data_IF_033696717317
#
_entry.id   IF_033696717317
#
_cell.length_a   1.000
_cell.length_b   1.000
_cell.length_c   1.000
_cell.angle_alpha   90.00
_cell.angle_beta   90.00
_cell.angle_gamma   90.00
#
_symmetry.space_group_name_H-M   'P 1'
#
loop_
_entity.id
_entity.type
_entity.pdbx_description
1 polymer ?
#
# COMPACT_ATOMS: atom_id res chain seq x y z
N UNK A 1 -20.24 27.33 0.82
CA UNK A 1 -19.65 27.13 -0.46
C UNK A 1 -19.08 25.81 0.55
N UNK A 2 -19.72 24.55 -0.87
CA UNK A 2 -19.14 22.66 -0.09
C UNK A 2 -17.83 23.41 -0.47
N UNK A 3 -16.65 22.68 0.02
CA UNK A 3 -15.41 22.28 -0.88
C UNK A 3 -15.39 21.86 -2.28
N UNK A 4 -15.09 21.62 -3.13
CA UNK A 4 -15.03 19.82 -4.07
C UNK A 4 -15.11 18.84 -3.26
N UNK A 5 -15.35 17.62 -3.68
CA UNK A 5 -15.18 16.36 -3.24
C UNK A 5 -14.12 16.03 -3.92
N UNK A 6 -13.00 16.35 -2.93
CA UNK A 6 -11.98 14.98 -3.38
C UNK A 6 -11.64 13.72 -3.14
N UNK A 7 -11.75 13.07 -3.85
CA UNK A 7 -12.26 11.64 -3.77
C UNK A 7 -10.87 11.20 -2.98
N UNK A 8 -10.19 11.63 -3.01
CA UNK A 8 -8.73 11.58 -2.13
C UNK A 8 -8.58 12.16 -1.21
N UNK A 9 -8.13 12.05 0.29
CA UNK A 9 -7.38 12.96 0.63
C UNK A 9 -5.85 13.19 1.41
N UNK A 10 -5.30 11.86 1.11
CA UNK A 10 -4.37 11.57 0.16
C UNK A 10 -3.21 11.86 -0.66
N UNK A 11 -1.86 11.59 -1.22
CA UNK A 11 -1.66 11.33 -2.48
C UNK A 11 -1.02 9.62 -2.62
N UNK A 12 -1.25 9.46 -1.38
CA UNK A 12 -1.09 7.18 -1.24
C UNK A 12 -2.67 6.86 -1.49
N UNK A 13 -3.59 7.53 -1.72
CA UNK A 13 -5.06 6.35 -1.43
C UNK A 13 -4.95 6.75 -3.27
N UNK A 14 -4.69 7.66 -4.00
CA UNK A 14 -5.19 7.56 -5.64
C UNK A 14 -3.72 6.89 -6.25
N UNK A 15 -2.52 6.52 -5.36
CA UNK A 15 -1.70 5.28 -5.45
C UNK A 15 -2.26 3.89 -5.81
N UNK A 16 -2.91 3.83 -5.06
CA UNK A 16 -3.45 2.62 -4.10
C UNK A 16 -4.65 1.81 -4.88
N UNK A 17 -5.22 2.91 -5.56
CA UNK A 17 -6.38 2.76 -6.49
C UNK A 17 -5.63 2.41 -7.95
N UNK A 18 -4.61 3.01 -8.37
CA UNK A 18 -4.55 2.89 -9.60
C UNK A 18 -3.01 1.70 -9.75
N UNK A 19 -2.35 1.20 -8.73
CA UNK A 19 -1.92 -0.03 -8.27
C UNK A 19 -3.43 -1.32 -8.24
N UNK A 20 -4.11 -0.78 -7.69
CA UNK A 20 -5.37 -1.91 -7.31
C UNK A 20 -5.97 -2.04 -8.79
N UNK A 21 -6.51 -1.27 -9.37
CA UNK A 21 -7.07 -1.25 -11.20
C UNK A 21 -5.76 -2.10 -12.11
N UNK A 22 -4.29 -1.35 -11.94
CA UNK A 22 -3.74 -2.24 -12.77
C UNK A 22 -3.74 -3.53 -12.70
N UNK A 23 -3.66 -4.09 -11.12
CA UNK A 23 -3.43 -5.68 -11.31
C UNK A 23 -4.75 -6.09 -11.70
N UNK A 24 -5.92 -5.74 -11.40
CA UNK A 24 -7.14 -6.31 -11.75
C UNK A 24 -7.26 -6.82 -13.48
N UNK A 25 -6.75 -5.33 -13.99
CA UNK A 25 -6.52 -5.14 -15.03
C UNK A 25 -5.25 -6.79 -15.72
N UNK A 26 -4.75 -6.88 -15.12
CA UNK A 26 -3.50 -7.40 -15.80
C UNK A 26 -3.61 -9.10 -15.44
N UNK A 27 -5.08 -9.20 -14.72
CA UNK A 27 -5.95 -10.20 -14.38
C UNK A 27 -5.19 -11.21 -13.09
N UNK A 28 -4.24 -10.55 -12.40
CA UNK A 28 -3.62 -10.97 -11.08
C UNK A 28 -4.54 -11.15 -10.03
N UNK A 29 -6.03 -10.81 -10.52
CA UNK A 29 -7.33 -11.15 -9.21
C UNK A 29 -8.30 -10.73 -10.19
N UNK A 30 -9.51 -11.80 -10.09
CA UNK A 30 -10.88 -10.92 -10.18
C UNK A 30 -11.51 -9.82 -9.71
N UNK A 31 -12.23 -9.12 -10.25
CA UNK A 31 -13.38 -8.07 -9.46
C UNK A 31 -14.00 -8.38 -7.83
N UNK A 32 -14.54 -9.96 -8.43
CA UNK A 32 -15.09 -10.64 -7.19
C UNK A 32 -14.38 -11.08 -6.06
N UNK A 33 -13.25 -11.61 -6.66
CA UNK A 33 -12.12 -11.77 -5.24
C UNK A 33 -11.84 -10.47 -4.17
N UNK A 34 -11.68 -9.33 -5.20
CA UNK A 34 -11.75 -8.13 -4.45
C UNK A 34 -12.68 -7.87 -3.59
N UNK A 35 -14.11 -7.54 -4.36
CA UNK A 35 -15.24 -7.67 -2.93
C UNK A 35 -14.90 -8.16 -2.32
N UNK A 36 -14.99 -9.65 -2.59
CA UNK A 36 -14.58 -10.16 -1.13
C UNK A 36 -13.56 -9.87 -0.26
N UNK A 37 -12.47 -9.67 -0.41
CA UNK A 37 -11.31 -9.28 0.37
C UNK A 37 -11.39 -8.22 1.06
N UNK A 38 -12.13 -6.88 0.49
CA UNK A 38 -12.30 -5.63 0.70
C UNK A 38 -13.90 -5.60 1.53
N UNK A 39 -14.46 -6.77 1.40
CA UNK A 39 -16.04 -6.50 2.16
C UNK A 39 -15.33 -7.44 3.89
N UNK A 40 -14.28 -8.28 4.25
CA UNK A 40 -14.14 -8.54 5.09
C UNK A 40 -13.08 -7.65 5.85
N UNK A 41 -12.20 -6.94 5.66
CA UNK A 41 -11.58 -5.78 6.20
C UNK A 41 -12.10 -4.55 6.62
N UNK A 42 -13.44 -4.16 6.00
CA UNK A 42 -14.49 -2.95 6.32
C UNK A 42 -15.03 -3.88 7.39
N UNK A 43 -15.40 -4.78 7.46
CA UNK A 43 -16.34 -5.44 8.87
C UNK A 43 -15.52 -5.90 9.54
N UNK A 44 -13.89 -5.74 9.90
CA UNK A 44 -13.26 -5.41 10.90
C UNK A 44 -13.12 -4.24 11.25
N UNK A 45 -14.03 -3.35 10.55
CA UNK A 45 -14.18 -1.74 11.27
C UNK A 45 -13.31 -1.05 10.75
N UNK A 46 -12.15 -1.03 9.82
CA UNK A 46 -10.79 -0.07 9.31
C UNK A 46 -11.44 0.65 8.57
N UNK A 47 -10.75 2.09 8.76
CA UNK A 47 -11.14 3.22 8.04
C UNK A 47 -11.00 2.44 6.25
N UNK A 48 -11.58 2.77 5.60
CA UNK A 48 -12.13 2.81 3.86
C UNK A 48 -10.84 2.71 3.13
N UNK A 49 -10.04 3.75 3.32
CA UNK A 49 -8.68 3.59 2.68
C UNK A 49 -7.40 2.43 3.02
N UNK A 50 -7.32 2.39 4.31
CA UNK A 50 -7.23 1.70 5.20
C UNK A 50 -7.25 -0.16 4.75
N UNK A 51 -8.49 -0.34 4.79
CA UNK A 51 -9.30 -1.00 4.52
C UNK A 51 -8.79 -1.51 3.01
N UNK A 52 -8.81 -1.06 2.30
CA UNK A 52 -8.30 -1.24 1.04
C UNK A 52 -7.42 -1.20 0.85
N UNK A 53 -6.37 -0.99 1.62
CA UNK A 53 -4.86 -1.40 1.45
C UNK A 53 -4.39 -2.88 2.15
N UNK A 54 -5.08 -3.37 2.89
CA UNK A 54 -5.25 -4.45 3.54
C UNK A 54 -5.85 -5.44 2.87
N UNK A 55 -6.87 -5.27 2.15
CA UNK A 55 -7.39 -6.33 1.38
C UNK A 55 -6.49 -6.53 0.21
N UNK A 56 -5.63 -5.64 -0.81
CA UNK A 56 -4.45 -5.62 -1.17
C UNK A 56 -3.54 -6.13 -0.84
N UNK A 57 -3.01 -5.80 0.25
CA UNK A 57 -2.03 -6.77 1.02
C UNK A 57 -2.22 -8.02 1.09
N UNK A 58 -3.42 -8.55 1.66
CA UNK A 58 -3.60 -9.83 1.93
C UNK A 58 -4.17 -10.91 0.02
N UNK A 59 -4.71 -9.84 -0.66
CA UNK A 59 -4.65 -10.66 -1.84
C UNK A 59 -3.58 -10.60 -2.49
N UNK A 60 -2.24 -10.13 -2.36
CA UNK A 60 -0.98 -10.43 -3.17
C UNK A 60 -0.47 -11.16 -2.16
N UNK A 61 -0.50 -11.80 -0.93
CA UNK A 61 0.53 -12.57 -0.18
C UNK A 61 -0.39 -14.04 -0.62
N UNK A 62 -1.61 -14.15 -0.59
CA UNK A 62 -2.49 -15.60 -0.88
C UNK A 62 -1.42 -16.13 -2.02
N UNK A 63 -1.50 -15.33 -3.09
CA UNK A 63 -0.78 -15.06 -4.79
C UNK A 63 0.32 -15.27 -4.77
N UNK A 64 1.03 -15.19 -3.53
CA UNK A 64 2.60 -15.40 -3.32
C UNK A 64 3.51 -14.21 -4.30
N UNK A 65 2.83 -13.01 -4.26
CA UNK A 65 3.29 -11.86 -5.11
C UNK A 65 4.15 -11.12 -4.36
N UNK A 66 3.82 -11.07 -3.06
CA UNK A 66 4.03 -9.91 -2.02
C UNK A 66 3.48 -10.23 -0.94
N UNK A 67 4.64 -10.81 -0.05
CA UNK A 67 4.44 -11.53 1.75
C UNK A 67 4.31 -10.30 2.31
N UNK A 68 3.22 -10.06 3.22
CA UNK A 68 3.66 -9.42 4.49
C UNK A 68 4.89 -9.26 4.84
N UNK A 69 5.59 -10.14 4.96
CA UNK A 69 6.92 -10.15 5.81
C UNK A 69 7.83 -9.35 4.86
N UNK A 70 8.00 -9.41 3.41
CA UNK A 70 8.54 -8.72 2.21
C UNK A 70 7.74 -7.04 2.73
N UNK A 71 6.48 -7.04 2.28
CA UNK A 71 5.82 -5.82 2.75
C UNK A 71 6.34 -4.97 3.87
N UNK A 72 6.20 -5.47 4.91
CA UNK A 72 6.66 -4.90 6.30
C UNK A 72 8.12 -4.53 6.29
N UNK A 73 9.68 -5.32 5.75
CA UNK A 73 10.88 -5.30 5.75
C UNK A 73 11.29 -4.08 4.61
N UNK A 74 10.18 -4.01 3.32
CA UNK A 74 10.65 -2.73 3.08
C UNK A 74 10.03 -1.43 3.69
N UNK A 75 8.96 -1.25 4.39
CA UNK A 75 8.54 -0.24 4.70
C UNK A 75 9.40 0.24 5.67
N UNK A 76 10.00 -0.66 6.90
CA UNK A 76 10.93 -0.23 7.40
C UNK A 76 11.98 0.08 6.90
N UNK A 77 12.75 -0.30 6.01
CA UNK A 77 14.02 0.03 5.10
C UNK A 77 13.72 1.69 4.59
N UNK A 78 12.72 1.82 3.82
CA UNK A 78 11.89 3.22 3.73
C UNK A 78 11.42 4.10 5.11
N UNK A 79 11.50 3.74 6.13
CA UNK A 79 11.49 4.53 7.13
C UNK A 79 12.56 4.73 8.05
N UNK A 80 13.71 3.70 7.89
CA UNK A 80 15.27 4.51 8.16
C UNK A 80 15.78 4.68 7.34
N UNK A 81 15.60 4.84 5.92
CA UNK A 81 15.93 5.84 4.73
C UNK A 81 15.65 7.37 4.60
N UNK A 82 14.51 7.20 4.91
CA UNK A 82 13.99 8.57 5.31
C UNK A 82 14.45 9.24 6.87
N UNK A 83 14.80 8.72 8.09
CA UNK A 83 15.50 8.85 8.79
C UNK A 83 17.06 9.42 8.98
N UNK A 84 17.61 8.93 8.06
CA UNK A 84 18.74 8.93 7.31
C UNK A 84 19.55 9.79 6.24
N UNK A 85 18.04 10.16 5.74
CA UNK A 85 18.32 11.27 4.89
C UNK A 85 18.31 12.74 5.44
N UNK A 86 19.29 14.06 5.07
CA UNK A 86 19.00 15.03 5.24
C UNK A 86 18.03 15.83 4.97
N UNK A 87 17.80 17.05 5.60
CA UNK A 87 16.38 17.83 5.15
C UNK A 87 17.12 18.31 3.40
N UNK A 88 16.29 18.40 2.54
CA UNK A 88 16.55 19.14 1.48
C UNK A 88 17.18 17.71 0.02
N UNK A 89 17.37 16.69 0.63
CA UNK A 89 18.19 15.77 -0.25
C UNK A 89 17.15 14.28 -0.30
N UNK A 90 16.80 13.78 -1.78
CA UNK A 90 16.02 12.96 -2.06
C UNK A 90 15.77 11.50 -0.99
N UNK A 91 15.31 11.11 -0.56
CA UNK A 91 14.75 9.44 0.14
C UNK A 91 15.17 8.84 -1.01
N UNK A 92 16.05 7.74 -0.72
CA UNK A 92 16.48 6.52 -1.75
C UNK A 92 16.54 5.48 -0.61
N UNK A 93 16.00 4.41 -0.84
CA UNK A 93 16.40 3.20 0.00
C UNK A 93 17.88 3.10 0.55
N UNK A 94 18.65 2.57 -0.27
CA UNK A 94 20.41 3.03 -0.02
C UNK A 94 20.76 3.84 1.42
N UNK A 95 19.95 4.90 1.70
CA UNK A 95 20.49 6.06 2.41
C UNK A 95 20.67 5.46 3.87
N UNK A 96 20.41 4.76 4.20
CA UNK A 96 20.14 3.91 5.80
C UNK A 96 21.04 2.80 5.64
N UNK A 97 22.14 2.65 4.67
CA UNK A 97 22.93 1.74 4.25
C UNK A 97 22.81 0.28 4.49
N UNK A 98 23.75 -0.72 4.44
CA UNK A 98 23.00 -2.18 4.60
C UNK A 98 22.81 -2.68 6.18
N UNK A 99 21.72 -2.87 6.80
CA UNK A 99 20.88 -3.76 8.33
C UNK A 99 21.70 -4.94 7.77
N UNK A 100 23.07 -4.59 9.12
CA UNK A 100 23.69 -5.63 9.46
C UNK A 100 22.92 -6.65 10.27
N UNK A 101 23.19 -8.24 9.66
CA UNK A 101 22.33 -8.60 10.43
C UNK A 101 22.61 -9.12 11.18
#
# INVERSE_FOLDING_TARGET
MIPPETPFDAPWQAQLFGLTVALADRGVFAWGDWTHALGAEIAEGRPYWQAWLGALESMLAERGIASADTLGALADQWHDAAHATPHGQPILLGNAGPRQR
#
